data_IF_785702577005
#
_entry.id   IF_785702577005
#
_cell.length_a   1.000
_cell.length_b   1.000
_cell.length_c   1.000
_cell.angle_alpha   90.00
_cell.angle_beta   90.00
_cell.angle_gamma   90.00
#
_symmetry.space_group_name_H-M   'P 1'
#
loop_
_entity.id
_entity.type
_entity.pdbx_description
1 polymer ?
#
# COMPACT_ATOMS: atom_id res chain seq x y z
N UNK A 1 -4.56 -2.31 -10.28
CA UNK A 1 -5.85 -2.54 -9.93
C UNK A 1 -5.75 -1.05 -8.91
N UNK A 2 -6.89 -0.71 -9.20
CA UNK A 2 -7.00 0.78 -8.01
C UNK A 2 -7.85 0.78 -7.05
N UNK A 3 -7.48 1.49 -5.81
CA UNK A 3 -8.47 1.53 -4.75
C UNK A 3 -8.25 2.95 -4.67
N UNK A 4 -8.87 3.84 -4.07
CA UNK A 4 -8.95 5.11 -3.44
C UNK A 4 -10.05 4.78 -2.09
N UNK A 5 -9.08 5.42 -1.13
CA UNK A 5 -10.06 5.86 0.26
C UNK A 5 -9.50 7.11 0.91
N UNK A 6 -10.35 7.56 1.39
CA UNK A 6 -9.65 8.58 1.83
C UNK A 6 -8.89 8.67 2.73
N UNK A 7 -8.20 9.96 3.07
CA UNK A 7 -6.87 10.16 3.64
C UNK A 7 -7.25 10.50 5.34
N UNK A 8 -8.62 10.39 5.60
CA UNK A 8 -8.96 10.73 6.83
C UNK A 8 -8.29 9.61 7.73
N UNK A 9 -7.69 10.18 9.32
CA UNK A 9 -7.11 8.94 10.01
C UNK A 9 -7.84 7.47 9.83
N UNK A 10 -9.48 7.71 10.19
CA UNK A 10 -10.27 6.84 10.25
C UNK A 10 -10.12 5.61 9.30
N UNK A 11 -9.66 5.64 8.52
CA UNK A 11 -10.00 5.19 6.65
C UNK A 11 -8.06 4.90 6.61
N UNK A 12 -7.15 5.68 7.25
CA UNK A 12 -5.43 4.83 7.01
C UNK A 12 -5.51 3.25 7.17
N UNK A 13 -5.82 2.60 7.87
CA UNK A 13 -5.91 0.95 8.44
C UNK A 13 -6.50 0.71 7.12
N UNK A 14 -7.01 1.26 6.07
CA UNK A 14 -7.97 0.35 5.52
C UNK A 14 -6.97 0.22 4.22
N UNK A 15 -6.16 0.58 3.70
CA UNK A 15 -5.26 0.63 2.77
C UNK A 15 -4.06 -0.65 3.19
N UNK A 16 -3.67 -0.72 4.51
CA UNK A 16 -2.48 -1.81 5.06
C UNK A 16 -3.03 -2.87 4.77
N UNK A 17 -4.54 -2.96 5.19
CA UNK A 17 -5.45 -4.10 5.38
C UNK A 17 -5.76 -5.19 4.04
N UNK A 18 -6.10 -3.79 2.76
CA UNK A 18 -6.29 -4.58 1.80
C UNK A 18 -5.06 -4.99 1.04
N UNK A 19 -3.78 -4.12 1.58
CA UNK A 19 -2.06 -4.86 0.59
C UNK A 19 -2.08 -5.89 1.38
N UNK A 20 -2.37 -6.11 2.77
CA UNK A 20 -2.13 -8.01 3.35
C UNK A 20 -3.01 -8.72 2.32
N UNK A 21 -4.09 -8.35 2.24
CA UNK A 21 -4.76 -9.44 1.29
C UNK A 21 -4.68 -9.73 -0.28
N UNK A 22 -4.04 -8.51 -0.58
CA UNK A 22 -3.32 -8.53 -2.06
C UNK A 22 -2.24 -9.34 -2.35
N UNK A 23 -1.34 -9.09 -1.36
CA UNK A 23 0.27 -10.05 -1.11
C UNK A 23 -0.14 -11.29 -1.08
N UNK A 24 -0.97 -11.83 -0.14
CA UNK A 24 -1.83 -13.78 -0.03
C UNK A 24 -2.37 -13.88 -1.47
N UNK A 25 -2.93 -13.34 -1.98
CA UNK A 25 -3.70 -13.49 -3.37
C UNK A 25 -2.91 -13.87 -4.34
N UNK A 26 -1.90 -12.78 -4.70
CA UNK A 26 -0.25 -12.95 -5.17
C UNK A 26 0.40 -14.10 -5.20
N UNK A 27 0.19 -14.88 -4.19
CA UNK A 27 0.84 -15.89 -3.42
C UNK A 27 2.17 -15.82 -2.50
N UNK A 28 2.24 -14.21 -2.14
CA UNK A 28 3.33 -14.02 -0.79
C UNK A 28 2.85 -14.51 0.04
N UNK A 29 4.41 -14.63 0.57
CA UNK A 29 4.19 -15.20 2.50
C UNK A 29 3.58 -13.69 3.35
N UNK A 30 2.81 -14.48 4.69
CA UNK A 30 2.40 -13.53 5.52
C UNK A 30 3.96 -12.95 6.04
N UNK A 31 4.69 -13.20 6.02
CA UNK A 31 6.00 -12.24 6.32
C UNK A 31 5.95 -11.29 4.84
N UNK A 32 6.05 -11.48 3.72
CA UNK A 32 6.01 -10.27 2.80
C UNK A 32 4.41 -9.24 3.07
N UNK A 33 3.40 -9.81 3.57
CA UNK A 33 2.41 -9.40 3.51
C UNK A 33 2.43 -8.19 4.80
N UNK A 34 3.35 -8.71 5.93
CA UNK A 34 3.85 -7.99 7.11
C UNK A 34 4.60 -6.59 6.79
N UNK A 35 5.83 -7.05 5.94
CA UNK A 35 7.16 -6.32 5.71
C UNK A 35 6.37 -5.47 4.56
N UNK A 36 5.33 -5.36 3.75
CA UNK A 36 5.02 -4.59 2.98
C UNK A 36 3.90 -3.44 3.40
N UNK A 37 2.91 -3.73 4.67
CA UNK A 37 2.13 -3.23 5.40
C UNK A 37 2.59 -2.52 6.11
N UNK A 38 4.02 -2.53 6.92
CA UNK A 38 4.68 -1.71 7.66
C UNK A 38 5.64 -0.73 7.06
N UNK A 39 6.00 -1.07 5.25
CA UNK A 39 6.51 -0.49 4.17
C UNK A 39 5.40 1.04 3.97
N UNK A 40 4.20 0.41 3.84
CA UNK A 40 3.14 1.34 3.51
C UNK A 40 2.42 2.22 4.02
N UNK A 41 2.42 1.53 5.69
CA UNK A 41 1.53 2.82 6.82
C UNK A 41 2.68 3.14 7.38
N UNK A 42 4.26 3.46 7.20
CA UNK A 42 5.00 4.85 6.97
C UNK A 42 5.19 5.49 5.84
N UNK A 43 5.15 4.87 4.61
CA UNK A 43 4.78 5.87 3.54
C UNK A 43 3.60 6.80 3.40
N UNK A 44 2.39 6.10 4.00
CA UNK A 44 1.34 6.94 4.13
C UNK A 44 1.61 7.71 4.79
N UNK A 45 2.00 7.64 6.04
CA UNK A 45 1.99 8.44 7.34
C UNK A 45 3.14 9.99 6.73
N UNK A 46 4.22 9.53 6.06
CA UNK A 46 4.84 10.44 5.38
C UNK A 46 3.82 11.63 4.71
N UNK A 47 3.39 10.56 3.59
CA UNK A 47 2.12 11.85 2.87
C UNK A 47 1.05 12.25 3.46
N UNK A 48 0.89 11.77 4.67
CA UNK A 48 -0.11 12.40 5.08
C UNK A 48 0.05 12.99 6.41
N UNK A 49 1.48 13.53 6.59
CA UNK A 49 1.92 14.46 7.84
C UNK A 49 1.72 16.18 7.85
N UNK A 50 1.21 16.33 6.51
CA UNK A 50 1.19 17.67 6.26
C UNK A 50 -0.61 18.24 6.25
N UNK A 51 -0.99 19.14 6.20
CA UNK A 51 -2.51 19.63 6.19
C UNK A 51 -2.81 19.02 4.90
N UNK A 52 -4.16 18.05 4.79
CA UNK A 52 -4.92 17.78 3.82
C UNK A 52 -5.93 18.42 3.61
N UNK A 53 -6.76 18.29 2.62
CA UNK A 53 -7.97 18.98 2.32
C UNK A 53 -8.78 18.12 2.48
N UNK A 54 -10.01 17.92 3.30
CA UNK A 54 -10.88 17.35 3.75
C UNK A 54 -11.49 15.92 2.84
N UNK A 55 -11.46 16.42 1.64
CA UNK A 55 -11.38 15.72 0.27
C UNK A 55 -10.36 14.88 -0.23
N UNK A 56 -9.54 14.91 0.42
CA UNK A 56 -7.90 14.47 0.05
C UNK A 56 -8.14 12.74 0.01
N UNK A 57 -7.80 12.07 -1.31
CA UNK A 57 -7.74 10.66 -1.34
C UNK A 57 -6.51 10.18 -1.18
N UNK A 58 -6.23 8.92 -0.60
CA UNK A 58 -5.06 7.93 -0.92
C UNK A 58 -5.87 7.52 -2.38
N UNK A 59 -4.64 7.12 -3.15
CA UNK A 59 -5.10 6.69 -4.67
C UNK A 59 -4.01 5.46 -3.92
N UNK A 60 -4.28 4.32 -4.25
CA UNK A 60 -3.28 2.86 -4.20
C UNK A 60 -3.47 2.37 -5.54
N UNK A 61 -2.77 2.53 -6.35
CA UNK A 61 -2.06 1.31 -7.88
C UNK A 61 -0.81 0.24 -7.29
N UNK A 62 -2.07 -1.09 -7.52
CA UNK A 62 -1.53 -2.18 -7.38
C UNK A 62 -0.73 -2.64 -8.62
N UNK A 63 0.82 -3.58 -8.60
CA UNK A 63 1.11 -4.13 -9.54
C UNK A 63 1.76 -4.87 -8.94
N UNK A 64 1.89 -6.47 -9.82
CA UNK A 64 2.73 -6.98 -9.36
C UNK A 64 3.32 -7.65 -10.79
N UNK A 65 4.81 -7.03 -10.93
CA UNK A 65 5.60 -6.93 -12.19
C UNK A 65 6.59 -8.43 -11.97
N UNK A 66 6.29 -9.41 -12.53
CA UNK A 66 7.18 -11.08 -12.15
C UNK A 66 7.09 -11.19 -10.33
N UNK A 67 7.81 -11.53 -9.73
CA UNK A 67 8.10 -12.03 -8.48
C UNK A 67 8.19 -10.90 -7.55
N UNK A 68 7.63 -9.39 -7.85
CA UNK A 68 7.56 -8.52 -7.21
C UNK A 68 6.01 -7.81 -6.57
N UNK A 69 5.49 -7.44 -5.57
CA UNK A 69 4.56 -6.29 -5.42
C UNK A 69 4.96 -5.08 -5.30
N UNK A 70 4.42 -3.94 -6.61
CA UNK A 70 4.81 -2.71 -6.45
C UNK A 70 3.06 -2.30 -6.16
N UNK A 71 3.08 -0.68 -4.84
CA UNK A 71 2.43 -0.10 -4.91
C UNK A 71 2.67 1.27 -4.64
N UNK A 72 1.67 1.92 -5.71
CA UNK A 72 1.82 3.41 -6.05
C UNK A 72 1.09 4.11 -4.96
N UNK A 73 1.22 4.73 -3.72
CA UNK A 73 0.52 5.62 -2.85
C UNK A 73 0.81 7.03 -3.48
N UNK A 74 -1.10 7.47 -3.38
CA UNK A 74 -0.92 8.68 -3.77
C UNK A 74 -1.89 10.00 -3.11
N UNK A 75 -1.57 10.76 -2.38
CA UNK A 75 -2.32 12.14 -1.48
C UNK A 75 -2.09 13.08 -2.01
N UNK A 76 -3.00 13.42 -2.93
CA UNK A 76 -2.79 15.04 -3.96
C UNK A 76 -1.27 14.97 -4.91
N UNK A 77 -0.73 16.04 -4.90
CA UNK A 77 0.22 16.22 -5.40
C UNK A 77 1.62 15.31 -4.83
N UNK A 78 1.27 14.54 -4.05
CA UNK A 78 2.52 14.19 -3.28
C UNK A 78 2.39 12.06 -3.79
N UNK A 79 3.34 11.11 -4.25
CA UNK A 79 3.19 10.00 -4.37
C UNK A 79 4.90 9.43 -3.25
N UNK A 80 4.62 8.08 -3.35
CA UNK A 80 5.34 7.45 -2.61
C UNK A 80 5.47 5.72 -3.42
N UNK A 81 6.49 4.99 -3.99
CA UNK A 81 6.30 4.17 -4.43
C UNK A 81 6.96 2.96 -3.75
N UNK A 82 5.98 2.01 -3.23
CA UNK A 82 6.64 0.71 -2.23
C UNK A 82 6.91 -0.53 -3.30
N UNK A 83 8.05 -1.01 -3.38
CA UNK A 83 8.11 -2.10 -4.21
C UNK A 83 8.90 -3.51 -3.32
N UNK A 84 7.90 -4.24 -3.23
CA UNK A 84 8.28 -5.76 -2.56
C UNK A 84 8.72 -6.66 -2.82
N UNK A 85 9.87 -7.22 -2.85
CA UNK A 85 10.06 -8.84 -3.94
C UNK A 85 9.52 -9.72 -3.13
N UNK A 86 8.31 -10.49 -3.65
CA UNK A 86 8.03 -11.53 -3.77
C UNK A 86 8.56 -12.67 -3.12
N UNK A 87 9.30 -13.21 -2.11
CA UNK A 87 10.04 -14.34 -1.94
C UNK A 87 9.11 -15.68 -2.30
N UNK A 88 8.95 -16.57 -3.44
CA UNK A 88 7.92 -17.11 -3.83
C UNK A 88 8.37 -18.04 -2.69
N UNK A 89 6.66 -18.67 -2.10
CA UNK A 89 6.57 -19.79 -1.34
C UNK A 89 7.12 -20.80 -1.96
N UNK A 90 8.36 -21.26 -1.66
CA UNK A 90 8.85 -22.88 -2.31
C UNK A 90 7.30 -23.48 -1.69
N UNK A 91 6.51 -24.16 -2.56
CA UNK A 91 5.57 -24.83 -2.57
C UNK A 91 6.51 -26.69 -2.79
#
# INVERSE_FOLDING_TARGET
>A
MNLIVPADERFRNLAPEVVGRYVAAVGGSESDASTLVGALTEAIGVLTAGPLADDAGLELDFRSPGNAVEITVRCGEKSSVVTHPLTAARV
#
